data_IF_822357732233
#
_entry.id   IF_822357732233
#
_cell.length_a   1.000
_cell.length_b   1.000
_cell.length_c   1.000
_cell.angle_alpha   90.00
_cell.angle_beta   90.00
_cell.angle_gamma   90.00
#
_symmetry.space_group_name_H-M   'P 1'
#
loop_
_entity.id
_entity.type
_entity.pdbx_description
1 polymer ?
#
# COMPACT_ATOMS: atom_id res chain seq x y z
N UNK A 1 -24.74 10.83 15.28
CA UNK A 1 -24.79 11.23 13.90
C UNK A 1 -23.55 11.20 13.19
N UNK A 2 -23.16 10.19 12.55
CA UNK A 2 -21.52 10.01 11.86
C UNK A 2 -21.56 10.89 10.90
N UNK A 3 -21.31 12.02 10.91
CA UNK A 3 -20.53 12.41 9.24
C UNK A 3 -19.09 11.60 8.52
N UNK A 4 -20.23 11.13 7.86
CA UNK A 4 -19.32 10.48 6.47
C UNK A 4 -19.34 11.10 5.77
N UNK A 5 -18.77 12.30 5.48
CA UNK A 5 -17.83 12.72 4.47
C UNK A 5 -16.69 12.71 4.51
N UNK A 6 -16.14 11.78 4.76
CA UNK A 6 -14.43 12.14 4.50
C UNK A 6 -14.60 11.88 3.22
N UNK A 7 -13.81 13.21 2.64
CA UNK A 7 -13.67 13.30 1.54
C UNK A 7 -12.43 12.09 0.59
N UNK A 8 -12.36 12.67 -0.60
CA UNK A 8 -11.58 11.05 -1.23
C UNK A 8 -10.26 11.74 -0.88
N UNK A 9 -9.68 12.51 -0.71
CA UNK A 9 -8.27 12.73 0.05
C UNK A 9 -8.18 12.36 0.97
N UNK A 10 -9.02 12.46 2.72
CA UNK A 10 -8.88 11.59 3.43
C UNK A 10 -9.03 10.26 3.44
N UNK A 11 -9.28 9.79 2.67
CA UNK A 11 -9.66 8.03 2.40
C UNK A 11 -8.14 7.88 1.79
N UNK A 12 -7.56 9.01 0.55
CA UNK A 12 -6.31 8.56 -0.19
C UNK A 12 -5.31 8.46 1.34
N UNK A 13 -5.08 9.58 2.48
CA UNK A 13 -4.64 10.23 3.21
C UNK A 13 -4.33 8.87 3.90
N UNK A 14 -5.63 8.60 4.71
CA UNK A 14 -5.13 7.00 5.56
C UNK A 14 -4.51 5.60 4.66
N UNK A 15 -5.13 5.99 3.41
CA UNK A 15 -4.34 4.58 2.58
C UNK A 15 -2.75 4.65 2.69
N UNK A 16 -2.20 6.10 2.94
CA UNK A 16 -1.05 6.05 2.68
C UNK A 16 -0.13 6.08 3.96
N UNK A 17 -1.01 6.91 5.08
CA UNK A 17 -0.25 6.72 6.47
C UNK A 17 -0.34 5.69 7.08
N UNK A 18 -1.40 4.78 7.13
CA UNK A 18 -1.85 3.50 7.26
C UNK A 18 -1.52 2.37 7.10
N UNK A 19 -1.66 2.31 5.72
CA UNK A 19 -0.91 1.08 5.12
C UNK A 19 0.04 0.94 4.66
N UNK A 20 0.95 1.89 4.37
CA UNK A 20 2.23 2.46 3.59
C UNK A 20 3.18 3.38 4.85
N UNK A 21 2.95 3.32 6.06
CA UNK A 21 3.89 4.25 6.94
C UNK A 21 5.23 3.81 6.99
N UNK A 22 4.91 2.26 7.41
CA UNK A 22 6.35 1.34 7.48
C UNK A 22 6.42 0.03 6.82
N UNK A 23 7.09 -1.08 6.65
CA UNK A 23 7.21 -2.12 6.47
C UNK A 23 6.30 -3.23 6.62
N UNK A 24 6.09 -3.11 7.96
CA UNK A 24 4.75 -4.12 8.36
C UNK A 24 3.50 -3.46 8.02
N UNK A 25 3.30 -2.54 8.32
CA UNK A 25 1.64 -2.37 7.38
C UNK A 25 1.43 -2.64 5.77
N UNK A 26 2.57 -2.17 5.38
CA UNK A 26 3.00 -2.33 3.68
C UNK A 26 2.67 -4.14 3.55
N UNK A 27 2.92 -5.26 4.70
CA UNK A 27 3.08 -6.74 4.69
C UNK A 27 1.82 -7.20 4.86
N UNK A 28 0.97 -5.80 6.13
CA UNK A 28 -0.26 -6.15 6.19
C UNK A 28 -1.29 -6.35 4.94
N UNK A 29 -1.01 -4.89 4.19
CA UNK A 29 -1.89 -4.63 2.86
C UNK A 29 -1.61 -5.79 2.29
N UNK A 30 -0.31 -6.07 1.87
CA UNK A 30 -0.26 -7.39 0.84
C UNK A 30 -1.11 -8.08 1.25
N UNK A 31 -0.86 -9.07 2.26
CA UNK A 31 -1.62 -10.34 2.68
C UNK A 31 -2.90 -10.15 2.52
N UNK A 32 -3.67 -9.13 2.69
CA UNK A 32 -5.00 -8.65 2.90
C UNK A 32 -5.36 -8.45 1.66
N UNK A 33 -4.49 -8.30 0.49
CA UNK A 33 -5.15 -7.99 -0.84
C UNK A 33 -4.56 -9.66 -1.12
N UNK A 34 -4.81 -11.03 -0.53
CA UNK A 34 -5.16 -12.23 -1.35
C UNK A 34 -6.53 -12.48 -1.70
N UNK A 35 -6.38 -12.55 -3.05
CA UNK A 35 -7.77 -13.21 -3.52
C UNK A 35 -7.92 -14.75 -4.04
N UNK A 36 -9.17 -15.40 -3.26
CA UNK A 36 -9.71 -16.75 -3.24
C UNK A 36 -8.37 -17.34 -2.72
N UNK A 37 -8.80 -18.81 -3.04
CA UNK A 37 -7.93 -20.15 -1.83
C UNK A 37 -6.46 -19.76 -1.95
N UNK A 38 -6.11 -19.11 -3.66
CA UNK A 38 -4.59 -19.55 -3.76
C UNK A 38 -3.68 -18.17 -3.42
N UNK A 39 -2.24 -18.22 -2.53
CA UNK A 39 -1.81 -17.42 -2.35
C UNK A 39 -1.11 -16.64 -3.67
N UNK A 40 -1.62 -16.98 -4.90
CA UNK A 40 -0.60 -16.49 -5.95
C UNK A 40 -1.96 -15.38 -6.79
N UNK A 41 -3.13 -14.90 -5.82
CA UNK A 41 -3.63 -14.36 -6.50
C UNK A 41 -3.85 -13.17 -5.55
N UNK A 42 -3.63 -11.74 -6.30
CA UNK A 42 -3.72 -10.68 -5.64
C UNK A 42 -4.29 -9.43 -6.20
N UNK A 43 -5.06 -8.92 -5.33
CA UNK A 43 -6.02 -7.02 -6.23
C UNK A 43 -4.93 -6.70 -6.47
N UNK A 44 -3.73 -6.28 -5.94
CA UNK A 44 -2.48 -5.34 -6.14
C UNK A 44 -2.10 -5.54 -7.25
N UNK A 45 -2.06 -6.88 -8.22
CA UNK A 45 -1.72 -7.06 -9.19
C UNK A 45 -2.80 -6.84 -10.25
N UNK A 46 -4.18 -6.46 -9.71
CA UNK A 46 -4.99 -6.11 -10.47
C UNK A 46 -4.90 -4.46 -11.40
N UNK A 47 -5.22 -4.44 -12.98
CA UNK A 47 -4.34 -3.21 -13.50
C UNK A 47 -5.45 -1.85 -13.30
N UNK A 48 -6.46 -1.80 -12.53
CA UNK A 48 -7.41 -0.94 -11.83
C UNK A 48 -6.65 -0.58 -10.64
N UNK A 49 -6.44 -1.81 -9.57
CA UNK A 49 -5.66 -1.70 -8.63
C UNK A 49 -4.44 -0.54 -8.92
N UNK A 50 -3.61 -0.67 -9.76
CA UNK A 50 -1.94 -0.40 -10.18
C UNK A 50 -2.64 0.63 -11.46
N UNK A 51 -3.39 1.25 -11.93
CA UNK A 51 -3.68 2.37 -12.01
C UNK A 51 -3.78 3.60 -10.51
N UNK A 52 -4.67 3.11 -9.97
CA UNK A 52 -5.33 4.53 -8.97
C UNK A 52 -3.79 4.05 -8.09
N UNK A 53 -3.45 3.48 -7.78
CA UNK A 53 -1.56 3.39 -7.31
C UNK A 53 -0.49 4.25 -7.81
N UNK A 54 -0.65 4.23 -8.90
CA UNK A 54 -0.18 5.18 -9.62
C UNK A 54 -0.43 6.31 -9.83
N UNK A 55 -1.63 6.78 -9.66
CA UNK A 55 -2.31 8.08 -9.52
C UNK A 55 -2.25 9.04 -8.60
N UNK A 56 -2.06 8.00 -7.26
CA UNK A 56 -1.62 8.46 -5.97
C UNK A 56 -0.11 8.96 -6.19
N UNK A 57 0.81 8.09 -6.94
CA UNK A 57 1.80 8.14 -7.03
C UNK A 57 2.02 9.86 -7.24
N UNK A 58 1.67 10.12 -8.54
CA UNK A 58 1.74 11.35 -9.27
C UNK A 58 1.29 12.67 -8.72
N UNK A 59 0.15 12.12 -7.75
CA UNK A 59 -0.83 13.41 -6.73
C UNK A 59 0.18 13.83 -5.64
N UNK A 60 1.17 12.64 -4.91
CA UNK A 60 1.50 13.23 -3.67
C UNK A 60 3.03 13.64 -4.05
N UNK A 61 3.67 13.00 -5.24
CA UNK A 61 4.90 12.94 -5.99
C UNK A 61 5.44 14.29 -6.22
N UNK A 62 4.18 14.86 -7.07
CA UNK A 62 4.06 16.44 -7.86
C UNK A 62 3.95 17.54 -6.55
N UNK A 63 2.89 17.49 -5.48
CA UNK A 63 2.51 18.24 -4.78
C UNK A 63 3.17 18.47 -3.61
N UNK A 64 4.02 19.35 -3.14
CA UNK A 64 4.63 19.55 -1.69
C UNK A 64 3.80 19.82 -0.37
N UNK A 65 2.57 20.22 -0.66
CA UNK A 65 1.84 20.00 0.41
C UNK A 65 0.69 18.98 0.78
N UNK A 66 0.50 18.29 -0.27
CA UNK A 66 0.03 17.08 0.11
C UNK A 66 0.93 15.88 1.01
N UNK A 67 2.52 15.76 0.14
CA UNK A 67 3.38 15.15 0.77
C UNK A 67 4.07 15.75 2.10
N UNK A 68 3.81 17.11 2.78
CA UNK A 68 3.59 17.10 4.35
C UNK A 68 2.82 16.94 4.91
N UNK A 69 1.46 16.50 4.43
CA UNK A 69 0.46 15.59 5.22
C UNK A 69 0.63 13.73 5.52
N UNK A 70 1.75 13.29 4.95
CA UNK A 70 2.29 12.07 4.81
C UNK A 70 2.83 11.86 6.41
N UNK A 71 2.55 11.01 7.02
CA UNK A 71 3.45 10.76 8.61
C UNK A 71 4.74 10.08 8.27
N UNK A 72 4.72 9.40 7.00
CA UNK A 72 6.18 8.63 6.97
C UNK A 72 6.29 9.20 5.36
N UNK A 73 8.12 9.63 5.94
CA UNK A 73 8.73 10.08 4.55
C UNK A 73 8.72 8.38 3.57
N UNK A 74 8.64 7.31 3.87
CA UNK A 74 8.72 5.99 3.44
C UNK A 74 7.58 6.04 2.47
N UNK A 75 6.33 6.36 3.23
CA UNK A 75 4.71 5.96 2.27
C UNK A 75 4.93 5.77 0.99
N UNK A 76 5.40 7.38 0.02
CA UNK A 76 5.88 6.97 -1.32
C UNK A 76 6.49 6.38 -1.46
N UNK A 77 7.73 5.33 -1.24
CA UNK A 77 8.82 4.55 -1.84
C UNK A 77 8.15 3.26 -1.50
N UNK A 78 7.18 2.99 -0.52
CA UNK A 78 6.72 1.90 -0.41
C UNK A 78 5.26 2.05 -1.89
N UNK A 79 4.78 3.07 -1.99
CA UNK A 79 4.24 2.89 -3.00
C UNK A 79 4.64 3.28 -4.18
N UNK A 80 6.01 3.59 -4.51
CA UNK A 80 6.55 3.26 -5.44
C UNK A 80 7.12 1.79 -5.86
N UNK A 81 7.31 1.14 -5.13
CA UNK A 81 7.32 0.02 -5.16
C UNK A 81 6.54 -1.25 -5.10
N UNK A 82 5.19 -0.63 -4.92
CA UNK A 82 3.87 -1.22 -5.19
C UNK A 82 3.24 -1.18 -6.51
N UNK A 83 3.82 -0.07 -6.96
CA UNK A 83 3.97 0.65 -8.54
C UNK A 83 4.77 -0.22 -9.66
N UNK A 84 5.86 -0.91 -9.07
CA UNK A 84 6.74 -0.95 -10.14
C UNK A 84 6.62 -2.24 -9.71
N UNK A 85 6.32 -3.46 -11.23
CA UNK A 85 5.72 -4.85 -11.71
C UNK A 85 6.82 -5.22 -10.98
N UNK A 86 8.41 -5.37 -10.90
CA UNK A 86 9.16 -6.52 -10.31
C UNK A 86 9.22 -6.63 -8.57
N UNK A 87 9.35 -5.55 -8.10
CA UNK A 87 9.37 -5.43 -6.54
C UNK A 87 8.29 -5.53 -6.09
N UNK A 88 6.92 -5.59 -6.80
CA UNK A 88 5.25 -5.54 -6.25
C UNK A 88 5.09 -6.88 -6.67
N UNK A 89 5.52 -7.81 -7.56
CA UNK A 89 5.78 -9.26 -7.38
C UNK A 89 6.83 -10.08 -6.63
N UNK A 90 7.55 -9.19 -5.97
CA UNK A 90 8.47 -9.48 -5.14
C UNK A 90 7.80 -9.50 -3.46
N UNK A 91 6.76 -8.71 -3.23
CA UNK A 91 6.34 -8.36 -2.28
C UNK A 91 5.30 -9.33 -1.73
N UNK A 92 4.29 -9.67 -2.98
CA UNK A 92 3.46 -10.64 -2.98
C UNK A 92 3.73 -12.12 -2.85
N UNK A 93 4.75 -12.51 -3.06
CA UNK A 93 5.59 -13.74 -3.08
C UNK A 93 6.24 -13.73 -2.04
N UNK A 94 6.63 -12.59 -1.35
CA UNK A 94 7.49 -12.81 -0.20
C UNK A 94 6.17 -12.97 1.25
N UNK A 95 4.64 -12.09 0.72
CA UNK A 95 3.93 -12.70 1.77
C UNK A 95 3.05 -13.38 1.48
N UNK A 96 3.32 -14.39 0.38
CA UNK A 96 2.83 -15.54 0.20
C UNK A 96 3.74 -17.13 0.35
N UNK A 97 4.78 -16.75 1.14
CA UNK A 97 5.85 -17.89 1.77
C UNK A 97 5.44 -18.06 2.90
N UNK A 98 5.27 -19.19 3.56
CA UNK A 98 4.85 -20.24 4.65
C UNK A 98 5.79 -19.60 5.85
N UNK A 99 6.93 -19.31 5.49
CA UNK A 99 7.70 -18.99 6.79
C UNK A 99 8.04 -17.50 6.95
N UNK A 100 7.73 -16.71 6.46
CA UNK A 100 7.86 -15.28 6.29
C UNK A 100 8.00 -14.70 8.16
N UNK A 101 8.89 -14.56 8.93
CA UNK A 101 9.28 -14.41 10.25
C UNK A 101 8.89 -13.06 10.37
N UNK A 102 7.40 -12.23 10.23
CA UNK A 102 7.14 -11.17 10.87
C UNK A 102 7.72 -11.13 12.48
N UNK A 103 8.85 -9.90 11.94
CA UNK A 103 9.86 -9.56 13.12
C UNK A 103 9.73 -10.25 14.39
N UNK A 104 9.82 -10.87 15.38
CA UNK A 104 9.19 -10.81 16.44
C UNK A 104 9.40 -9.51 17.42
N UNK A 105 8.45 -8.87 17.99
CA UNK A 105 8.35 -7.91 18.44
C UNK A 105 9.28 -8.09 19.71
N UNK A 106 10.86 -7.53 19.93
CA UNK A 106 11.18 -7.56 20.95
C UNK A 106 10.75 -6.06 21.32
#
# INVERSE_FOLDING_TARGET
MCDTSATADDVELRLLNHCLSNSVQVHYLVTSSFTGDSWQSSSLLEADTQRYMKALLMKYGTSTALRSRLVSGDSLYYLQCLTNAETRCDFVRVAAAPFFPLASAE
#
